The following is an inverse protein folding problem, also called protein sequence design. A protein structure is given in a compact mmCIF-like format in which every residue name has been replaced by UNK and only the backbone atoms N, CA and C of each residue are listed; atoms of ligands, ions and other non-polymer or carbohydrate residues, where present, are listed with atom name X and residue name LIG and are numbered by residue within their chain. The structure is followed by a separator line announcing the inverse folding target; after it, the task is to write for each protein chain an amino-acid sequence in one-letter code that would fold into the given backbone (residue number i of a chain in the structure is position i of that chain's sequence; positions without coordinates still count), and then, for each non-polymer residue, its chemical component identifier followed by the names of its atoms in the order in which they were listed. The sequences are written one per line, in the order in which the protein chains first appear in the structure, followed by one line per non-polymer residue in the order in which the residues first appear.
data_IF_977342668501
#
_entry.id   IF_977342668501
#
_cell.length_a   1.000
_cell.length_b   1.000
_cell.length_c   1.000
_cell.angle_alpha   90.00
_cell.angle_beta   90.00
_cell.angle_gamma   90.00
#
_symmetry.space_group_name_H-M   'P 1'
#
loop_
_entity.id
_entity.type
_entity.pdbx_description
1 polymer ?
#
# COMPACT_ATOMS: atom_id res chain seq x y z
N UNK A 1 35.39 36.54 -10.97
CA UNK A 1 35.33 35.20 -12.11
C UNK A 1 36.36 34.37 -11.34
N UNK A 2 35.76 33.08 -10.64
CA UNK A 2 36.66 32.23 -10.15
C UNK A 2 36.80 31.28 -11.40
N UNK A 3 37.71 30.80 -12.06
CA UNK A 3 38.55 29.99 -12.88
C UNK A 3 38.71 28.76 -12.95
N UNK A 4 38.55 28.80 -11.20
CA UNK A 4 38.83 26.97 -11.13
C UNK A 4 37.66 25.73 -10.86
N UNK A 5 36.65 26.07 -10.15
CA UNK A 5 35.36 24.89 -9.47
C UNK A 5 33.92 25.40 -10.55
N UNK A 6 33.61 26.47 -11.19
CA UNK A 6 32.39 26.40 -11.46
C UNK A 6 31.17 26.79 -11.00
N UNK A 7 31.77 26.91 -9.61
CA UNK A 7 30.41 26.63 -8.46
C UNK A 7 29.47 28.03 -8.54
N UNK A 8 28.09 27.91 -9.52
CA UNK A 8 27.52 28.85 -10.05
C UNK A 8 26.27 27.67 -10.19
N UNK A 9 26.27 26.67 -9.94
CA UNK A 9 24.71 26.07 -9.65
C UNK A 9 23.73 26.52 -8.91
N UNK A 10 22.83 27.40 -9.94
CA UNK A 10 21.51 27.70 -9.64
C UNK A 10 20.78 26.25 -9.19
N UNK A 11 20.96 25.50 -7.95
CA UNK A 11 20.16 24.67 -7.17
C UNK A 11 18.62 25.09 -7.71
N UNK A 12 17.78 24.66 -8.72
CA UNK A 12 16.23 24.29 -9.06
C UNK A 12 15.52 23.78 -7.80
N UNK A 13 15.42 24.07 -7.07
CA UNK A 13 14.12 23.08 -6.01
C UNK A 13 13.16 22.57 -6.99
N UNK A 14 12.77 22.05 -7.52
CA UNK A 14 11.60 21.44 -8.29
C UNK A 14 10.44 20.73 -7.02
N UNK A 15 9.56 21.62 -6.63
CA UNK A 15 8.80 20.81 -5.66
C UNK A 15 7.70 19.44 -6.13
N UNK A 16 8.42 18.25 -6.39
CA UNK A 16 7.93 17.35 -6.72
C UNK A 16 7.47 16.71 -5.52
N UNK A 17 7.69 16.71 -4.24
CA UNK A 17 6.97 16.05 -3.53
C UNK A 17 5.24 16.20 -3.75
N UNK A 18 5.44 17.53 -3.57
CA UNK A 18 3.40 18.15 -3.13
C UNK A 18 2.36 17.37 -4.45
N UNK A 19 2.93 17.33 -5.59
CA UNK A 19 2.34 17.12 -6.27
C UNK A 19 1.68 15.34 -6.93
N UNK A 20 3.04 14.35 -6.32
CA UNK A 20 2.83 13.24 -5.92
C UNK A 20 1.49 12.83 -5.08
N UNK A 21 2.17 13.56 -3.82
CA UNK A 21 0.90 13.44 -2.94
C UNK A 21 -0.65 13.51 -3.30
N UNK A 22 -0.34 14.86 -3.97
CA UNK A 22 -2.10 15.51 -4.29
C UNK A 22 -2.55 13.92 -5.28
N UNK A 23 -1.63 13.67 -6.15
CA UNK A 23 -2.28 12.29 -7.51
C UNK A 23 -2.64 11.58 -6.71
N UNK A 24 -1.72 11.10 -5.72
CA UNK A 24 -2.27 9.59 -4.43
C UNK A 24 -3.19 10.21 -3.92
N UNK A 25 -4.03 11.25 -3.64
CA UNK A 25 -4.72 11.59 -2.47
C UNK A 25 -6.43 11.53 -3.87
N UNK A 26 -6.25 11.96 -5.48
CA UNK A 26 -6.89 11.76 -5.98
C UNK A 26 -7.05 10.34 -6.29
N UNK A 27 -5.94 9.63 -6.54
CA UNK A 27 -6.58 7.86 -6.97
C UNK A 27 -7.17 7.24 -5.65
N UNK A 28 -6.73 7.85 -4.12
CA UNK A 28 -7.62 7.69 -2.83
C UNK A 28 -8.87 7.54 -2.75
N UNK A 29 -9.74 9.13 -3.43
CA UNK A 29 -10.86 9.35 -3.31
C UNK A 29 -11.17 8.84 -4.15
N UNK A 30 -10.23 8.09 -5.56
CA UNK A 30 -11.48 6.93 -6.72
C UNK A 30 -12.00 6.08 -5.98
N UNK A 31 -10.76 5.12 -5.16
CA UNK A 31 -10.97 4.21 -4.87
C UNK A 31 -11.75 4.02 -3.81
N UNK A 32 -12.34 4.77 -2.78
CA UNK A 32 -12.96 5.55 -1.72
C UNK A 32 -14.44 5.13 -2.51
N UNK A 33 -14.53 5.81 -3.54
CA UNK A 33 -15.71 6.15 -4.24
C UNK A 33 -16.39 4.50 -4.22
N UNK A 34 -15.65 4.21 -5.51
CA UNK A 34 -15.67 2.58 -6.28
C UNK A 34 -15.95 1.95 -5.16
N UNK A 35 -15.00 1.86 -3.81
CA UNK A 35 -15.60 0.62 -2.71
C UNK A 35 -17.06 1.27 -2.36
N UNK A 36 -17.32 2.37 -2.32
CA UNK A 36 -18.75 2.59 -1.44
C UNK A 36 -19.76 2.44 -2.53
N UNK A 37 -19.24 2.67 -3.57
CA UNK A 37 -20.32 2.00 -4.64
C UNK A 37 -21.26 0.51 -4.60
N UNK A 38 -19.67 -0.21 -3.97
CA UNK A 38 -19.66 -1.68 -3.96
C UNK A 38 -20.12 -2.07 -2.79
N UNK A 39 -20.48 -1.41 -2.04
CA UNK A 39 -21.07 -1.02 -0.66
C UNK A 39 -19.95 -2.00 0.52
N UNK A 40 -18.72 -2.18 -0.35
CA UNK A 40 -17.58 -2.74 0.50
C UNK A 40 -16.96 -1.82 1.37
N UNK A 41 -16.37 -2.40 2.82
CA UNK A 41 -15.86 -1.25 3.52
C UNK A 41 -14.23 -1.81 3.70
N UNK A 42 -13.50 -1.28 3.12
CA UNK A 42 -12.27 -1.62 2.83
C UNK A 42 -11.72 -0.72 4.10
N UNK A 43 -10.45 -1.64 4.39
CA UNK A 43 -9.60 -0.93 5.78
C UNK A 43 -8.09 -1.24 5.39
N UNK A 44 -7.63 -0.43 5.27
CA UNK A 44 -5.78 -0.54 5.40
C UNK A 44 -5.14 -0.72 6.68
N UNK A 45 -4.52 -1.82 6.51
CA UNK A 45 -3.34 -1.95 7.61
C UNK A 45 -2.31 -1.70 7.72
N UNK A 46 -1.74 -0.71 7.89
CA UNK A 46 -0.03 -0.42 8.14
C UNK A 46 0.41 -0.38 9.44
N UNK A 47 1.22 -0.91 9.36
CA UNK A 47 2.57 -1.24 10.96
C UNK A 47 3.84 -1.88 10.40
N UNK A 48 4.77 -2.24 11.35
CA UNK A 48 5.97 -2.51 11.37
C UNK A 48 6.35 -3.74 10.88
N UNK A 49 7.31 -4.13 10.66
CA UNK A 49 7.48 -5.56 10.11
C UNK A 49 7.34 -6.76 11.30
N UNK A 50 6.58 -7.91 11.37
CA UNK A 50 6.45 -8.55 12.54
C UNK A 50 5.34 -7.71 13.64
N UNK A 51 4.66 -6.89 13.11
CA UNK A 51 3.60 -6.04 14.14
C UNK A 51 2.43 -6.92 14.20
N UNK A 52 1.92 -8.03 13.41
CA UNK A 52 0.86 -9.27 13.82
C UNK A 52 -0.13 -9.03 12.70
N UNK A 53 0.15 -8.04 11.68
CA UNK A 53 -0.82 -7.91 10.28
C UNK A 53 -1.41 -9.00 9.97
N UNK A 54 -0.77 -10.21 9.74
CA UNK A 54 -1.21 -11.42 8.92
C UNK A 54 -1.80 -12.17 10.06
N UNK A 55 -1.42 -12.01 11.03
CA UNK A 55 -2.22 -13.01 12.33
C UNK A 55 -3.78 -12.29 12.29
N UNK A 56 -3.67 -11.06 12.71
CA UNK A 56 -4.87 -9.86 13.06
C UNK A 56 -5.88 -10.47 11.96
N UNK A 57 -5.84 -10.68 10.36
CA UNK A 57 -6.35 -10.83 9.25
C UNK A 57 -6.98 -12.25 9.52
N UNK A 58 -6.11 -13.18 9.63
CA UNK A 58 -6.57 -14.84 10.40
C UNK A 58 -7.62 -15.03 11.08
N UNK A 59 -7.49 -14.17 11.76
CA UNK A 59 -8.36 -14.38 13.39
C UNK A 59 -9.48 -13.59 12.73
N UNK A 60 -9.71 -12.27 11.99
CA UNK A 60 -10.98 -11.22 11.60
C UNK A 60 -11.42 -12.59 10.72
N UNK A 61 -10.95 -13.23 10.24
CA UNK A 61 -11.63 -14.14 8.84
C UNK A 61 -11.88 -15.37 9.18
N UNK A 62 -12.02 -15.67 10.54
CA UNK A 62 -12.59 -16.74 11.69
C UNK A 62 -13.61 -16.40 11.93
N UNK A 63 -13.39 -15.30 12.53
CA UNK A 63 -14.33 -14.09 13.67
C UNK A 63 -15.61 -13.77 12.58
N UNK A 64 -15.23 -13.61 11.54
CA UNK A 64 -16.33 -13.22 9.93
C UNK A 64 -17.68 -14.29 9.52
N UNK A 65 -16.94 -15.73 10.49
CA UNK A 65 -17.77 -16.84 9.55
C UNK A 65 -19.41 -16.58 9.32
N UNK A 66 -18.78 -16.40 7.37
CA UNK A 66 -20.30 -15.92 6.79
C UNK A 66 -20.14 -15.24 5.44
N UNK A 67 -19.45 -14.01 6.06
CA UNK A 67 -19.18 -12.27 5.80
C UNK A 67 -18.16 -12.51 4.82
N UNK A 68 -18.32 -11.93 3.68
CA UNK A 68 -17.31 -11.98 2.55
C UNK A 68 -15.97 -11.15 2.64
N UNK A 69 -14.82 -11.77 2.65
CA UNK A 69 -13.49 -11.19 3.08
C UNK A 69 -12.84 -11.57 1.48
N UNK A 70 -11.88 -10.21 1.30
CA UNK A 70 -10.43 -10.56 0.73
C UNK A 70 -9.32 -9.51 1.09
N UNK A 71 -8.63 -9.97 0.33
CA UNK A 71 -7.33 -9.29 0.96
C UNK A 71 -6.35 -8.59 -0.44
N UNK A 72 -5.99 -7.59 0.20
CA UNK A 72 -4.97 -6.98 -0.98
C UNK A 72 -3.90 -7.09 0.14
N UNK A 73 -2.79 -7.63 -0.66
CA UNK A 73 -1.56 -7.74 0.13
C UNK A 73 0.07 -7.00 -0.58
N UNK A 74 0.46 -6.80 -0.01
CA UNK A 74 1.45 -5.57 -0.88
C UNK A 74 2.61 -5.64 0.26
N UNK A 75 3.51 -6.83 -0.63
CA UNK A 75 5.00 -7.42 -0.27
C UNK A 75 6.06 -6.69 -0.61
N UNK A 76 6.61 -6.33 -0.36
CA UNK A 76 8.03 -5.40 -0.71
C UNK A 76 9.11 -6.64 -1.73
N UNK A 77 8.53 -7.87 -1.18
CA UNK A 77 9.82 -9.32 -2.05
C UNK A 77 9.10 -10.53 -1.96
N UNK A 78 8.07 -10.75 -1.24
CA UNK A 78 7.67 -12.20 -1.44
C UNK A 78 6.45 -12.33 -1.16
N UNK A 79 5.69 -13.52 -1.75
CA UNK A 79 4.42 -14.07 -1.50
C UNK A 79 3.68 -14.69 -0.64
N UNK A 80 4.62 -14.40 0.68
CA UNK A 80 4.30 -15.63 1.40
C UNK A 80 3.21 -15.31 2.71
N UNK A 81 3.41 -13.94 2.56
CA UNK A 81 1.69 -13.46 3.52
C UNK A 81 0.46 -13.71 2.94
N UNK A 82 0.78 -13.53 1.59
CA UNK A 82 -0.74 -13.90 0.25
C UNK A 82 -0.89 -15.23 0.14
N UNK A 83 0.41 -16.25 0.57
CA UNK A 83 0.20 -17.72 0.62
C UNK A 83 -0.52 -18.15 1.94
N UNK A 84 -0.17 -17.81 2.62
CA UNK A 84 -0.48 -17.74 3.85
C UNK A 84 -2.43 -17.61 4.29
N UNK A 85 -2.62 -16.37 3.34
CA UNK A 85 -3.82 -15.63 3.63
C UNK A 85 -4.45 -16.81 2.65
N UNK A 86 -4.33 -16.75 1.48
CA UNK A 86 -5.01 -17.99 0.67
C UNK A 86 -5.42 -19.03 0.80
N UNK A 87 -4.42 -20.04 1.80
CA UNK A 87 -4.73 -21.13 2.17
C UNK A 87 -5.51 -20.82 3.30
N UNK A 88 -6.35 -20.05 3.80
CA UNK A 88 -7.69 -19.68 4.36
C UNK A 88 -9.01 -19.74 3.71
N UNK A 89 -9.08 -20.34 2.21
CA UNK A 89 -10.11 -20.22 1.55
C UNK A 89 -10.49 -18.40 0.81
N UNK A 90 -9.56 -17.45 1.45
CA UNK A 90 -9.72 -16.03 1.37
C UNK A 90 -9.32 -15.71 -0.20
N UNK A 91 -9.96 -15.02 -0.97
CA UNK A 91 -9.55 -14.08 -2.53
C UNK A 91 -8.42 -13.70 -1.79
N UNK A 92 -7.23 -13.66 -2.19
CA UNK A 92 -6.02 -12.86 -2.02
C UNK A 92 -5.67 -12.25 -3.10
N UNK A 93 -5.25 -10.45 -3.87
CA UNK A 93 -4.75 -10.09 -4.54
C UNK A 93 -3.30 -9.43 -4.34
N UNK A 94 -2.01 -10.25 -4.36
CA UNK A 94 -0.96 -9.87 -3.78
C UNK A 94 -0.25 -8.89 -4.95
N UNK A 95 0.26 -7.77 -4.94
CA UNK A 95 0.74 -6.35 -5.08
C UNK A 95 2.05 -6.36 -4.63
N UNK A 96 3.03 -6.92 -5.86
CA UNK A 96 4.50 -6.85 -5.47
C UNK A 96 5.26 -5.35 -5.36
N UNK A 97 5.51 -5.02 -4.38
CA UNK A 97 6.25 -2.90 -4.65
C UNK A 97 7.06 -3.06 -5.34
N UNK A 98 8.21 -3.83 -5.60
CA UNK A 98 9.55 -4.04 -6.18
C UNK A 98 10.51 -3.28 -5.14
N UNK A 99 10.34 -3.49 -3.86
CA UNK A 99 11.24 -2.60 -3.01
C UNK A 99 10.41 -1.42 -2.67
N UNK A 100 9.54 -1.02 -3.08
CA UNK A 100 8.88 0.25 -2.17
C UNK A 100 8.37 -0.29 -1.42
N UNK A 101 8.48 0.70 0.28
CA UNK A 101 8.15 0.58 1.31
C UNK A 101 6.66 0.82 1.80
N UNK A 102 6.11 0.73 1.00
CA UNK A 102 4.55 2.26 0.94
C UNK A 102 3.56 1.84 -0.45
N UNK A 103 2.51 1.90 -0.31
CA UNK A 103 1.65 1.80 -1.13
C UNK A 103 0.52 2.95 -0.89
#
# INVERSE_FOLDING_TARGET
MCESCGCGERSLRVELARDLLSRNAEVAERNRAWFRRLGVKAVNLVGSPGAGKTTLIEATARALSGRRLAVIEGDPETRRDAERLAALGIPVAAVTTGGICHL
#
